data_IF_738350056877
#
_entry.id   IF_738350056877
#
_cell.length_a   1.000
_cell.length_b   1.000
_cell.length_c   1.000
_cell.angle_alpha   90.00
_cell.angle_beta   90.00
_cell.angle_gamma   90.00
#
_symmetry.space_group_name_H-M   'P 1'
#
loop_
_entity.id
_entity.type
_entity.pdbx_description
1 polymer ?
#
# COMPACT_ATOMS: atom_id res chain seq x y z
N UNK A 1 -1.81 -12.45 -4.25
CA UNK A 1 -0.41 -12.46 -4.44
C UNK A 1 0.13 -12.85 -3.19
N UNK A 2 1.58 -13.50 -3.41
CA UNK A 2 2.02 -14.07 -2.31
C UNK A 2 2.55 -12.56 -1.33
N UNK A 3 2.72 -12.88 -0.08
CA UNK A 3 3.60 -12.18 0.68
C UNK A 3 4.74 -11.58 0.12
N UNK A 4 4.65 -10.05 0.50
CA UNK A 4 6.09 -9.51 0.32
C UNK A 4 7.05 -9.40 1.45
N UNK A 5 8.22 -10.18 1.46
CA UNK A 5 9.14 -10.02 2.26
C UNK A 5 10.19 -8.81 2.35
N UNK A 6 10.03 -8.00 3.34
CA UNK A 6 11.78 -7.27 3.47
C UNK A 6 12.64 -7.73 4.42
N UNK A 7 13.96 -7.47 3.77
CA UNK A 7 14.87 -7.94 4.16
C UNK A 7 15.12 -7.74 5.85
N UNK A 8 15.71 -8.77 6.44
CA UNK A 8 15.91 -8.49 7.78
C UNK A 8 16.78 -7.04 8.14
N UNK A 9 15.97 -6.61 9.53
CA UNK A 9 16.78 -5.48 10.10
C UNK A 9 16.15 -4.01 9.64
N UNK A 10 15.32 -3.95 8.53
CA UNK A 10 14.31 -3.24 7.90
C UNK A 10 13.31 -2.67 8.45
N UNK A 11 13.70 -1.12 9.34
CA UNK A 11 12.35 -0.68 9.85
C UNK A 11 11.37 0.11 8.29
N UNK A 12 9.97 -0.58 8.32
CA UNK A 12 9.67 -0.22 7.71
C UNK A 12 8.49 1.21 7.85
N UNK A 13 9.44 2.14 7.07
CA UNK A 13 8.84 3.44 7.12
C UNK A 13 7.68 4.07 6.20
N UNK A 14 7.15 5.15 6.23
CA UNK A 14 6.47 5.99 4.80
C UNK A 14 7.30 5.35 3.55
N UNK A 15 8.51 5.48 2.99
CA UNK A 15 9.20 5.45 2.04
C UNK A 15 9.15 3.92 1.38
N UNK A 16 9.82 2.73 2.29
CA UNK A 16 9.54 1.62 2.29
C UNK A 16 7.98 0.90 1.99
N UNK A 17 7.24 1.64 2.71
CA UNK A 17 5.86 1.39 2.55
C UNK A 17 5.15 1.84 0.89
N UNK A 18 5.63 2.75 0.34
CA UNK A 18 4.85 3.52 -0.49
C UNK A 18 5.76 2.90 -1.83
N UNK A 19 7.20 2.34 -1.67
CA UNK A 19 7.71 1.58 -2.76
C UNK A 19 6.96 0.38 -2.70
N UNK A 20 6.76 0.04 -1.90
CA UNK A 20 5.85 -1.40 -2.14
C UNK A 20 4.49 -1.51 -2.69
N UNK A 21 3.47 -0.53 -2.20
CA UNK A 21 2.66 -0.08 -2.57
C UNK A 21 2.46 -0.06 -4.00
N UNK A 22 3.40 0.76 -4.61
CA UNK A 22 3.40 1.60 -6.41
C UNK A 22 3.95 0.59 -6.59
N UNK A 23 4.94 -0.09 -6.47
CA UNK A 23 5.23 -0.98 -7.41
C UNK A 23 5.16 -2.60 -7.69
N UNK A 24 3.86 -3.18 -6.08
CA UNK A 24 3.95 -4.47 -6.05
C UNK A 24 2.57 -4.31 -6.15
N UNK A 25 1.80 -3.88 -5.04
CA UNK A 25 0.55 -3.87 -4.78
C UNK A 25 -0.62 -3.58 -5.60
N UNK A 26 -0.55 -2.24 -5.66
CA UNK A 26 -1.11 -1.18 -7.16
C UNK A 26 -1.18 -2.36 -8.35
N UNK A 27 -0.15 -2.80 -8.96
CA UNK A 27 -0.08 -3.40 -10.09
C UNK A 27 -1.26 -4.49 -9.79
N UNK A 28 -1.00 -5.33 -8.75
CA UNK A 28 -1.35 -6.72 -8.91
C UNK A 28 -2.66 -6.56 -8.26
N UNK A 29 -3.09 -5.19 -7.81
CA UNK A 29 -4.72 -5.27 -7.36
C UNK A 29 -5.48 -4.82 -8.38
N UNK A 30 -5.00 -3.43 -9.78
CA UNK A 30 -5.66 -3.64 -10.96
C UNK A 30 -5.56 -4.39 -11.50
N UNK A 31 -4.56 -5.40 -11.39
CA UNK A 31 -4.87 -6.46 -12.15
C UNK A 31 -6.05 -7.55 -12.03
N UNK A 32 -6.02 -7.76 -10.62
CA UNK A 32 -7.11 -9.02 -9.80
C UNK A 32 -8.27 -8.16 -9.41
N UNK A 33 -8.42 -6.94 -9.59
CA UNK A 33 -10.21 -6.56 -9.47
C UNK A 33 -9.74 -4.70 -10.10
N UNK A 34 -9.79 -5.07 -11.52
CA UNK A 34 -9.66 -4.37 -12.63
C UNK A 34 -11.07 -2.96 -12.17
N UNK A 35 -12.24 -3.68 -11.83
CA UNK A 35 -13.37 -2.39 -11.80
C UNK A 35 -13.38 -1.98 -10.46
N UNK A 36 -12.19 -1.98 -9.61
CA UNK A 36 -12.43 -1.42 -8.13
C UNK A 36 -13.10 -1.57 -7.23
N UNK A 37 -13.51 -2.92 -7.36
CA UNK A 37 -14.60 -3.64 -6.46
C UNK A 37 -13.87 -3.98 -5.01
N UNK A 38 -12.84 -3.05 -4.49
CA UNK A 38 -12.22 -3.96 -2.99
C UNK A 38 -12.15 -2.74 -2.38
N UNK A 39 -11.95 -2.88 -1.13
CA UNK A 39 -11.61 -1.89 0.00
C UNK A 39 -10.59 -2.62 0.81
N UNK A 40 -9.87 -1.49 0.82
CA UNK A 40 -8.09 -1.17 1.32
C UNK A 40 -8.23 -1.30 2.89
N UNK A 41 -8.21 -2.10 3.83
CA UNK A 41 -7.49 -2.08 5.18
C UNK A 41 -5.99 -2.41 5.78
N UNK A 42 -5.90 -1.54 6.27
CA UNK A 42 -4.76 -1.17 7.07
C UNK A 42 -4.30 -0.89 8.81
N UNK A 43 -3.38 -1.34 9.22
CA UNK A 43 -3.42 -0.23 10.97
C UNK A 43 -3.14 0.75 11.09
N UNK A 44 -3.23 0.95 12.34
CA UNK A 44 -2.83 2.71 12.48
C UNK A 44 -1.09 2.69 13.01
N UNK A 45 -0.23 1.79 12.58
CA UNK A 45 0.41 2.14 12.49
C UNK A 45 1.38 3.68 12.01
N UNK A 46 2.55 4.19 12.16
CA UNK A 46 2.65 5.74 12.77
C UNK A 46 3.15 5.90 10.61
N UNK A 47 3.66 4.45 10.28
CA UNK A 47 4.05 5.13 8.87
C UNK A 47 2.79 5.15 8.24
N UNK A 48 1.82 4.35 8.39
CA UNK A 48 0.60 4.55 7.32
C UNK A 48 -0.14 5.49 7.81
N UNK A 49 -0.40 6.24 8.73
CA UNK A 49 -1.17 7.46 8.65
C UNK A 49 0.11 8.61 8.38
N UNK A 50 1.05 8.61 8.16
CA UNK A 50 1.70 9.65 7.59
C UNK A 50 0.97 10.30 6.59
N UNK A 51 0.81 11.78 6.36
CA UNK A 51 0.53 12.32 5.50
C UNK A 51 0.58 12.47 3.82
N UNK A 52 1.74 11.50 3.70
CA UNK A 52 2.16 10.93 2.06
C UNK A 52 1.50 9.71 2.17
N UNK A 53 1.42 8.94 2.75
CA UNK A 53 1.05 7.73 2.67
C UNK A 53 -0.09 7.98 2.28
N UNK A 54 -1.22 8.59 2.96
CA UNK A 54 -2.80 9.02 3.09
C UNK A 54 -3.08 9.61 1.91
N UNK A 55 -2.31 10.35 1.54
CA UNK A 55 -2.80 10.82 0.20
C UNK A 55 -2.84 10.49 -1.06
N UNK A 56 -1.21 9.23 -0.93
CA UNK A 56 -1.24 8.82 -2.31
C UNK A 56 -2.43 7.58 -2.30
N UNK A 57 -2.67 7.01 -1.13
CA UNK A 57 -3.91 6.11 -0.87
C UNK A 57 -5.47 6.49 -1.35
N UNK A 58 -5.31 7.60 -0.86
CA UNK A 58 -7.29 8.48 -1.31
C UNK A 58 -6.59 8.76 -2.83
N UNK A 59 -5.40 9.23 -3.75
CA UNK A 59 -5.07 9.57 -5.05
C UNK A 59 -5.41 8.19 -5.58
N UNK A 60 -4.87 6.98 -5.22
CA UNK A 60 -4.68 5.71 -6.38
C UNK A 60 -5.89 4.90 -6.00
N UNK A 61 -6.27 4.71 -4.62
CA UNK A 61 -7.38 3.47 -4.31
C UNK A 61 -8.95 3.82 -4.44
N UNK A 62 -9.45 2.62 -4.75
CA UNK A 62 -11.16 3.56 -5.37
C UNK A 62 -12.03 3.95 -4.28
N UNK A 63 -11.31 2.88 -2.84
CA UNK A 63 -12.45 3.48 -1.69
C UNK A 63 -11.41 3.64 -0.47
N UNK A 64 -11.16 4.90 -0.05
CA UNK A 64 -10.11 4.75 1.15
C UNK A 64 -10.26 5.88 1.30
#
# INVERSE_FOLDING_TARGET
>A
MPPYWFPKGIRVGVKEYLEVMRDIIKPWMDATYPDGNHCWQQDGAPGYKAKAVQQWCQESLADF
#
